data_IF_972062284151
#
_entry.id   IF_972062284151
#
_cell.length_a   1.000
_cell.length_b   1.000
_cell.length_c   1.000
_cell.angle_alpha   90.00
_cell.angle_beta   90.00
_cell.angle_gamma   90.00
#
_symmetry.space_group_name_H-M   'P 1'
#
loop_
_entity.id
_entity.type
_entity.pdbx_description
1 polymer ?
#
# COMPACT_ATOMS: atom_id res chain seq x y z
N UNK A 1 36.27 -7.21 14.65
CA UNK A 1 34.59 -6.99 14.05
C UNK A 1 34.06 -7.70 12.64
N UNK A 2 32.97 -8.44 12.49
CA UNK A 2 33.03 -9.32 11.50
C UNK A 2 32.27 -7.85 10.55
N UNK A 3 32.75 -7.00 9.68
CA UNK A 3 31.87 -6.81 8.73
C UNK A 3 31.03 -7.38 7.85
N UNK A 4 29.76 -7.13 8.56
CA UNK A 4 28.21 -7.99 7.15
C UNK A 4 28.49 -7.65 5.88
N UNK A 5 28.90 -8.49 5.11
CA UNK A 5 29.23 -8.21 3.76
C UNK A 5 28.07 -7.95 2.88
N UNK A 6 26.76 -8.68 3.44
CA UNK A 6 25.59 -8.42 2.78
C UNK A 6 24.48 -8.05 3.44
N UNK A 7 23.33 -7.84 3.04
CA UNK A 7 21.84 -8.02 3.43
C UNK A 7 21.01 -8.88 2.28
N UNK A 8 20.79 -9.89 2.95
CA UNK A 8 19.77 -11.05 2.14
C UNK A 8 18.34 -10.39 2.38
N UNK A 9 17.45 -9.99 1.43
CA UNK A 9 16.01 -9.40 1.81
C UNK A 9 15.42 -10.70 1.14
N UNK A 10 14.82 -11.74 1.72
CA UNK A 10 13.34 -12.61 1.46
C UNK A 10 12.53 -12.15 2.04
N UNK A 11 11.75 -11.98 0.37
CA UNK A 11 10.00 -11.22 0.52
C UNK A 11 9.31 -12.28 -0.18
N UNK A 12 7.90 -13.13 0.66
CA UNK A 12 7.17 -13.33 0.29
C UNK A 12 5.75 -12.87 0.68
N UNK A 13 5.28 -11.89 0.27
CA UNK A 13 4.05 -11.04 0.25
C UNK A 13 3.15 -10.62 -0.61
N UNK A 14 1.82 -10.01 -0.58
CA UNK A 14 1.40 -9.87 -1.89
C UNK A 14 1.36 -8.31 -1.77
N UNK A 15 2.13 -7.57 -1.04
CA UNK A 15 2.17 -5.97 -0.76
C UNK A 15 0.86 -5.96 0.64
N UNK A 16 0.79 -4.47 0.63
CA UNK A 16 0.11 -3.85 1.28
C UNK A 16 0.10 -2.41 1.54
N UNK A 17 0.62 -1.58 2.88
CA UNK A 17 0.84 -0.78 3.21
C UNK A 17 1.76 0.23 2.07
N UNK A 18 1.18 1.22 1.71
CA UNK A 18 1.89 1.86 0.87
C UNK A 18 3.07 2.85 2.02
N UNK A 19 2.59 3.49 2.74
CA UNK A 19 3.89 3.89 3.91
C UNK A 19 4.77 2.81 4.66
N UNK A 20 4.18 1.60 4.75
CA UNK A 20 5.03 0.65 5.67
C UNK A 20 5.95 0.54 4.09
N UNK A 21 5.36 0.13 3.25
CA UNK A 21 6.55 -0.21 1.95
C UNK A 21 7.56 1.06 1.86
N UNK A 22 6.99 2.23 1.73
CA UNK A 22 7.87 3.39 1.76
C UNK A 22 9.24 3.32 2.67
N UNK A 23 8.85 2.54 4.14
CA UNK A 23 9.74 3.12 5.11
C UNK A 23 10.50 2.18 4.97
N UNK A 24 9.73 0.81 4.56
CA UNK A 24 11.15 -0.24 4.50
C UNK A 24 11.98 0.12 2.74
N UNK A 25 11.85 0.63 1.58
CA UNK A 25 12.20 1.03 1.26
C UNK A 25 13.39 2.21 0.93
N UNK A 26 12.91 2.85 2.22
CA UNK A 26 14.04 4.06 2.51
C UNK A 26 14.99 2.95 3.08
N UNK A 27 15.06 2.08 3.91
CA UNK A 27 15.66 1.78 4.82
C UNK A 27 16.71 0.71 3.85
N UNK A 28 16.38 0.11 2.80
CA UNK A 28 16.93 -0.80 1.73
C UNK A 28 17.93 0.32 0.87
N UNK A 29 17.70 1.08 0.86
CA UNK A 29 18.04 2.60 0.09
C UNK A 29 19.76 3.15 1.18
N UNK A 30 19.11 3.45 1.95
CA UNK A 30 20.37 3.52 3.48
C UNK A 30 21.13 2.70 3.60
N UNK A 31 20.61 1.20 3.36
CA UNK A 31 21.78 0.14 3.26
C UNK A 31 22.65 0.48 2.34
N UNK A 32 21.94 0.54 1.05
CA UNK A 32 23.04 0.58 -0.04
C UNK A 32 24.12 1.31 0.16
N UNK A 33 23.32 2.86 0.39
CA UNK A 33 24.44 3.72 0.41
C UNK A 33 25.85 3.55 1.46
N UNK A 34 25.45 3.16 2.31
CA UNK A 34 26.16 2.45 3.42
C UNK A 34 27.15 1.26 3.07
N UNK A 35 27.25 1.09 1.89
CA UNK A 35 27.90 0.47 1.14
C UNK A 35 27.69 -1.14 1.09
N UNK A 36 27.07 -1.62 1.74
CA UNK A 36 26.11 -2.62 1.82
C UNK A 36 24.81 -3.08 0.79
N UNK A 37 25.31 -4.24 0.02
CA UNK A 37 24.57 -4.33 -1.17
C UNK A 37 23.38 -5.42 -0.70
N UNK A 38 22.16 -5.10 -1.39
CA UNK A 38 20.96 -5.83 -0.46
C UNK A 38 20.90 -6.66 -1.53
N UNK A 39 20.30 -7.56 -1.08
CA UNK A 39 20.65 -8.64 -2.56
C UNK A 39 18.89 -9.17 -2.12
N UNK A 40 17.58 -8.90 -2.82
CA UNK A 40 16.34 -10.00 -2.54
C UNK A 40 16.14 -10.98 -3.66
N UNK A 41 15.74 -12.34 -2.29
CA UNK A 41 15.39 -13.29 -3.06
C UNK A 41 14.12 -13.15 -2.43
N UNK A 42 13.06 -13.20 -4.33
CA UNK A 42 11.14 -13.09 -4.05
C UNK A 42 11.09 -15.00 -3.86
N UNK A 43 10.17 -14.89 -2.77
CA UNK A 43 9.62 -16.54 -2.63
C UNK A 43 8.38 -16.90 -3.61
N UNK A 44 7.05 -17.33 -3.19
CA UNK A 44 5.96 -17.44 -4.02
C UNK A 44 5.54 -16.37 -4.45
N UNK A 45 5.58 -15.16 -4.19
CA UNK A 45 5.17 -13.80 -4.63
C UNK A 45 5.66 -13.06 -3.76
N UNK A 46 6.08 -11.78 -4.75
CA UNK A 46 6.86 -10.30 -4.26
C UNK A 46 5.69 -9.36 -5.37
N UNK A 47 4.76 -8.88 -4.93
CA UNK A 47 3.89 -8.16 -5.59
C UNK A 47 3.47 -6.69 -4.48
N UNK A 48 3.32 -5.96 -5.57
CA UNK A 48 2.47 -4.80 -4.83
C UNK A 48 3.27 -3.80 -3.96
N UNK A 49 3.09 -3.64 -3.05
CA UNK A 49 4.40 -3.34 -1.89
C UNK A 49 5.61 -4.33 -1.55
N UNK A 50 5.28 -5.37 -1.83
CA UNK A 50 6.47 -6.35 -1.70
C UNK A 50 7.71 -6.56 -3.02
N UNK A 51 6.74 -5.75 -4.40
CA UNK A 51 7.83 -5.33 -5.31
C UNK A 51 8.01 -3.67 -4.70
N UNK A 52 7.49 -2.72 -4.80
CA UNK A 52 8.10 -1.49 -4.17
C UNK A 52 9.19 -1.52 -3.17
N UNK A 53 9.18 -2.42 -2.43
CA UNK A 53 10.52 -2.55 -1.36
C UNK A 53 11.87 -3.29 -1.87
N UNK A 54 11.52 -4.27 -3.04
CA UNK A 54 12.61 -4.84 -3.92
C UNK A 54 13.23 -3.60 -4.93
N UNK A 55 12.40 -3.10 -5.18
CA UNK A 55 13.00 -1.72 -6.53
C UNK A 55 14.49 -1.12 -6.19
N UNK A 56 14.42 -0.69 -4.86
CA UNK A 56 15.87 -0.22 -4.29
C UNK A 56 17.01 -1.40 -4.31
N UNK A 57 16.79 -2.48 -4.46
CA UNK A 57 17.90 -3.35 -4.73
C UNK A 57 19.11 -3.46 -5.30
N UNK A 58 20.22 -4.08 -4.77
CA UNK A 58 21.38 -4.16 -6.31
C UNK A 58 21.41 -5.32 -7.05
N UNK A 59 20.34 -6.55 -6.47
CA UNK A 59 19.37 -7.52 -7.17
C UNK A 59 18.46 -7.77 -6.80
N UNK A 60 17.94 -8.09 -7.78
CA UNK A 60 16.85 -8.87 -7.28
C UNK A 60 16.31 -10.48 -8.22
N UNK A 61 16.38 -11.62 -7.06
CA UNK A 61 16.19 -13.12 -7.80
C UNK A 61 14.75 -13.30 -7.69
N UNK A 62 14.13 -13.89 -8.51
CA UNK A 62 12.97 -14.56 -8.30
C UNK A 62 13.01 -15.59 -9.10
N UNK A 63 12.31 -16.50 -9.13
CA UNK A 63 11.96 -18.01 -9.65
C UNK A 63 10.69 -17.94 -11.00
N UNK A 64 11.02 -18.61 -11.67
CA UNK A 64 10.06 -18.83 -13.05
C UNK A 64 8.27 -19.04 -12.76
N UNK A 65 8.56 -19.25 -11.66
CA UNK A 65 7.11 -19.24 -10.52
C UNK A 65 6.84 -18.10 -9.93
N UNK A 66 7.83 -16.93 -9.45
CA UNK A 66 7.08 -16.39 -8.21
C UNK A 66 6.60 -15.16 -8.98
N UNK A 67 5.18 -15.26 -8.19
CA UNK A 67 3.74 -14.28 -8.74
C UNK A 67 4.12 -12.41 -7.81
N UNK A 68 5.07 -11.75 -8.96
CA UNK A 68 5.74 -10.62 -8.86
C UNK A 68 4.82 -9.44 -9.54
N UNK A 69 5.62 -8.11 -9.69
CA UNK A 69 4.66 -7.08 -10.21
C UNK A 69 3.57 -6.57 -9.71
N UNK A 70 2.15 -6.40 -9.79
CA UNK A 70 0.90 -5.52 -9.64
C UNK A 70 1.57 -4.29 -8.90
N UNK A 71 1.97 -3.47 -10.01
CA UNK A 71 2.46 -1.86 -9.96
C UNK A 71 1.23 -1.48 -9.70
N UNK A 72 0.72 -0.80 -9.00
CA UNK A 72 -0.74 0.10 -8.69
C UNK A 72 -1.08 0.47 -7.45
N UNK A 73 -2.28 1.38 -7.22
CA UNK A 73 -2.30 1.45 -5.79
C UNK A 73 -4.30 1.47 -5.95
N UNK A 74 -4.62 0.47 -5.02
CA UNK A 74 -6.25 0.39 -4.25
C UNK A 74 -6.41 1.08 -3.36
N UNK A 75 -7.77 1.22 -3.61
CA UNK A 75 -8.46 1.74 -1.91
C UNK A 75 -9.32 2.01 -2.32
N UNK A 76 -10.19 3.36 -1.09
CA UNK A 76 -11.89 2.99 -1.24
C UNK A 76 -12.15 2.99 -0.10
N UNK A 77 -13.60 2.86 0.29
CA UNK A 77 -14.31 2.41 1.41
C UNK A 77 -15.46 2.02 0.97
N UNK A 78 -16.10 1.22 2.18
CA UNK A 78 -17.73 1.04 1.97
C UNK A 78 -18.79 1.44 2.76
N UNK A 79 -19.61 1.43 2.11
CA UNK A 79 -20.71 2.58 1.73
C UNK A 79 -21.80 1.76 2.27
N UNK A 80 -22.54 1.71 3.39
CA UNK A 80 -24.06 1.12 3.94
C UNK A 80 -24.59 1.91 4.03
N UNK A 81 -24.51 3.30 4.17
CA UNK A 81 -26.17 4.13 4.89
C UNK A 81 -27.11 3.75 4.17
N UNK A 82 -27.38 3.91 2.73
CA UNK A 82 -28.14 3.16 1.91
C UNK A 82 -28.67 2.40 1.70
N UNK A 83 -27.91 1.02 1.92
CA UNK A 83 -28.77 0.16 2.67
C UNK A 83 -29.11 -0.15 3.69
N UNK A 84 -28.76 0.30 5.05
CA UNK A 84 -29.38 0.52 6.08
C UNK A 84 -30.46 1.31 6.16
N UNK A 85 -30.61 2.33 5.02
CA UNK A 85 -32.00 3.08 5.03
C UNK A 85 -32.72 2.51 4.14
N UNK A 86 -32.61 1.30 3.36
CA UNK A 86 -33.14 0.67 2.66
C UNK A 86 -33.44 -0.39 3.39
N UNK A 87 -33.06 -1.43 3.72
CA UNK A 87 -33.38 -2.71 4.34
C UNK A 87 -33.33 -2.50 5.80
N UNK A 88 -33.30 -1.71 6.43
CA UNK A 88 -33.59 -2.12 8.06
C UNK A 88 -34.26 -0.37 8.76
N UNK A 89 -34.28 0.67 7.98
CA UNK A 89 -34.93 1.66 8.06
C UNK A 89 -34.42 3.10 9.15
N UNK A 90 -32.81 2.33 9.14
CA UNK A 90 -31.89 3.33 9.49
C UNK A 90 -31.41 4.37 9.31
N UNK A 91 -31.83 5.83 9.46
CA UNK A 91 -31.35 6.98 8.78
C UNK A 91 -30.22 7.60 10.04
N UNK A 92 -29.05 8.42 9.07
CA UNK A 92 -28.32 8.78 9.84
C UNK A 92 -28.44 10.56 8.93
N UNK A 93 -28.03 11.21 10.19
CA UNK A 93 -27.92 12.91 9.84
C UNK A 93 -26.45 13.14 10.51
N UNK A 94 -25.48 13.95 9.51
CA UNK A 94 -24.25 14.30 10.08
C UNK A 94 -24.44 15.82 9.69
N UNK A 95 -23.97 16.93 10.94
CA UNK A 95 -22.95 17.97 11.05
C UNK A 95 -21.60 17.55 10.92
N UNK A 96 -21.33 18.50 10.33
CA UNK A 96 -19.95 18.84 9.79
C UNK A 96 -19.18 19.95 9.43
N UNK A 97 -18.06 20.18 9.66
CA UNK A 97 -17.44 21.44 9.17
C UNK A 97 -16.38 21.19 8.23
N UNK A 98 -16.27 21.96 7.02
CA UNK A 98 -15.24 21.59 5.80
C UNK A 98 -15.79 20.92 4.95
N UNK A 99 -15.41 21.20 3.55
CA UNK A 99 -16.09 20.23 2.15
C UNK A 99 -15.93 18.70 2.17
N UNK A 100 -14.85 18.32 3.03
CA UNK A 100 -14.35 17.12 2.59
C UNK A 100 -14.09 16.39 4.41
N UNK A 101 -14.66 16.78 5.29
CA UNK A 101 -15.42 15.96 6.76
C UNK A 101 -15.69 14.75 6.96
N UNK A 102 -16.71 14.67 6.05
CA UNK A 102 -17.45 13.44 5.75
C UNK A 102 -16.89 12.35 4.73
N UNK A 103 -15.07 12.75 4.40
CA UNK A 103 -14.94 12.32 2.79
C UNK A 103 -14.82 10.59 2.95
N UNK A 104 -14.49 9.73 4.24
CA UNK A 104 -14.32 8.58 4.28
C UNK A 104 -15.49 8.36 5.26
N UNK A 105 -16.74 8.50 5.68
CA UNK A 105 -17.51 8.11 5.84
C UNK A 105 -18.31 7.03 5.58
N UNK A 106 -18.70 5.31 6.07
CA UNK A 106 -19.26 4.62 5.89
C UNK A 106 -20.36 5.28 5.25
N UNK A 107 -20.94 6.30 6.06
CA UNK A 107 -22.66 6.25 5.58
C UNK A 107 -23.03 7.38 4.43
N UNK A 108 -22.21 7.84 4.04
CA UNK A 108 -22.67 8.44 2.53
C UNK A 108 -21.31 8.28 1.80
N UNK A 109 -21.93 7.91 0.54
CA UNK A 109 -20.68 7.82 -0.54
C UNK A 109 -19.90 9.35 -1.09
N UNK A 110 -18.63 8.89 -1.79
CA UNK A 110 -17.90 9.76 -2.17
C UNK A 110 -18.96 10.84 -3.18
N UNK A 111 -18.82 11.78 -2.91
CA UNK A 111 -19.12 13.05 -3.44
C UNK A 111 -18.03 13.37 -4.80
N UNK A 112 -18.98 13.74 -6.22
CA UNK A 112 -18.10 13.78 -6.89
C UNK A 112 -16.36 14.76 -6.55
N UNK A 113 -16.54 15.40 -5.71
CA UNK A 113 -15.92 16.26 -5.51
C UNK A 113 -14.56 15.17 -4.85
N UNK A 114 -15.02 14.60 -3.48
CA UNK A 114 -14.68 13.74 -3.16
C UNK A 114 -13.86 12.77 -4.05
N UNK A 115 -14.65 12.16 -4.76
CA UNK A 115 -13.95 11.18 -5.76
C UNK A 115 -12.65 11.97 -6.52
N UNK A 116 -12.64 13.14 -7.04
CA UNK A 116 -11.54 14.29 -7.83
C UNK A 116 -10.41 14.05 -7.11
N UNK A 117 -10.85 14.44 -5.50
CA UNK A 117 -9.61 14.57 -4.97
C UNK A 117 -9.15 13.02 -4.44
N UNK A 118 -9.87 12.01 -3.99
CA UNK A 118 -9.57 11.04 -3.89
C UNK A 118 -8.41 10.15 -4.90
N UNK A 119 -8.54 10.43 -6.08
CA UNK A 119 -7.74 9.82 -7.26
C UNK A 119 -6.76 10.53 -7.39
N UNK A 120 -6.50 11.88 -6.99
CA UNK A 120 -5.50 12.81 -7.20
C UNK A 120 -4.99 12.68 -5.94
N UNK A 121 -5.12 12.00 -4.62
CA UNK A 121 -4.25 11.75 -3.83
C UNK A 121 -3.81 10.25 -4.13
N UNK A 122 -3.90 9.52 -4.90
CA UNK A 122 -3.63 8.26 -5.09
C UNK A 122 -2.18 7.93 -5.81
#
# INVERSE_FOLDING_TARGET
HARKQAIILRIDSPGGSAIASDQIWRDVCVARMTHKPVIVSMGGMAASGGYYVSAPATRILAEPGTLTGSIGVVGGKIVVGPALAREVGVTHDTVSVGKRAALYSSITPFTRDGWRWYEGSL
#
